data_IF_535711747239
#
_entry.id   IF_535711747239
#
_cell.length_a   1.000
_cell.length_b   1.000
_cell.length_c   1.000
_cell.angle_alpha   90.00
_cell.angle_beta   90.00
_cell.angle_gamma   90.00
#
_symmetry.space_group_name_H-M   'P 1'
#
loop_
_entity.id
_entity.type
_entity.pdbx_description
1 polymer ?
#
# COMPACT_ATOMS: atom_id res chain seq x y z
N UNK A 1 7.72 12.94 -28.49
CA UNK A 1 7.92 12.85 -26.68
C UNK A 1 7.21 11.88 -26.11
N UNK A 2 7.13 10.68 -26.00
CA UNK A 2 6.22 9.79 -25.85
C UNK A 2 7.90 9.23 -24.23
N UNK A 3 7.57 9.88 -23.07
CA UNK A 3 8.22 8.94 -21.92
C UNK A 3 7.32 7.89 -21.85
N UNK A 4 8.22 6.55 -21.62
CA UNK A 4 7.65 5.31 -21.46
C UNK A 4 6.60 5.81 -19.80
N UNK A 5 5.37 5.79 -19.35
CA UNK A 5 4.73 6.12 -18.18
C UNK A 5 5.24 4.51 -17.51
N UNK A 6 5.76 4.79 -16.80
CA UNK A 6 6.06 3.50 -16.24
C UNK A 6 4.98 2.39 -15.88
N UNK A 7 4.63 1.16 -16.45
CA UNK A 7 3.54 0.77 -16.00
C UNK A 7 2.81 -0.16 -14.58
N UNK A 8 4.41 0.43 -13.54
CA UNK A 8 4.03 0.41 -12.58
C UNK A 8 4.90 0.99 -11.64
N UNK A 9 4.39 1.18 -9.96
CA UNK A 9 5.29 2.26 -9.07
C UNK A 9 6.39 0.81 -8.32
N UNK A 10 6.78 1.53 -7.80
CA UNK A 10 7.83 1.20 -6.51
C UNK A 10 6.85 1.24 -5.23
N UNK A 11 7.31 -0.07 -4.48
CA UNK A 11 6.26 0.22 -3.53
C UNK A 11 7.51 -0.58 -2.47
N UNK A 12 8.05 0.44 -1.47
CA UNK A 12 9.26 0.50 -0.27
C UNK A 12 8.52 -0.72 0.90
N UNK A 13 9.29 -1.36 1.85
CA UNK A 13 8.93 -1.88 2.81
C UNK A 13 9.55 -1.52 3.57
N UNK A 14 9.39 -0.97 5.07
CA UNK A 14 10.62 -0.72 6.30
C UNK A 14 12.09 0.37 5.59
N UNK A 15 13.11 0.39 6.12
CA UNK A 15 14.30 0.56 5.81
C UNK A 15 15.49 -0.33 5.40
N UNK A 16 15.26 -1.44 4.87
CA UNK A 16 15.95 -2.79 4.52
C UNK A 16 16.41 -2.97 3.56
N UNK A 17 16.03 -1.32 2.51
CA UNK A 17 15.73 -1.78 0.91
C UNK A 17 14.71 -2.83 0.21
N UNK A 18 14.20 -3.40 1.00
CA UNK A 18 12.71 -4.74 0.70
C UNK A 18 11.85 -3.50 -0.33
N UNK A 19 12.04 -3.69 -1.75
CA UNK A 19 11.13 -3.40 -2.68
C UNK A 19 10.67 -4.30 -3.69
N UNK A 20 8.95 -3.73 -4.22
CA UNK A 20 8.43 -5.05 -5.26
C UNK A 20 8.05 -3.79 -6.31
N UNK A 21 7.55 -4.17 -7.28
CA UNK A 21 6.52 -3.95 -8.37
C UNK A 21 4.98 -3.78 -8.01
N UNK A 22 4.84 -2.19 -7.47
CA UNK A 22 3.19 -2.33 -7.36
C UNK A 22 2.65 -1.06 -8.68
N UNK A 23 1.73 -2.41 -8.55
CA UNK A 23 1.09 -1.89 -9.99
C UNK A 23 -1.01 -1.10 -9.65
N UNK A 24 -0.60 -0.22 -10.44
CA UNK A 24 -1.86 0.85 -10.00
C UNK A 24 -3.30 0.15 -10.52
N UNK A 25 -3.16 -0.75 -10.65
CA UNK A 25 -4.64 -1.97 -11.31
C UNK A 25 -5.00 -2.88 -9.72
N UNK A 26 -3.99 -2.98 -9.47
CA UNK A 26 -4.19 -3.86 -8.17
C UNK A 26 -3.74 -3.48 -6.37
N UNK A 27 -4.32 -4.03 -5.40
CA UNK A 27 -4.43 -4.05 -3.95
C UNK A 27 -2.33 -3.81 -3.79
N UNK A 28 -1.83 -3.18 -3.11
CA UNK A 28 -0.50 -2.79 -2.62
C UNK A 28 -0.17 -4.04 -2.04
N UNK A 29 -1.05 -4.65 -0.88
CA UNK A 29 -1.00 -6.15 0.07
C UNK A 29 -0.79 -7.35 -1.79
N UNK A 30 -1.36 -7.15 -2.74
CA UNK A 30 -1.28 -8.16 -3.90
C UNK A 30 0.10 -8.14 -4.24
N UNK A 31 0.62 -6.89 -4.89
CA UNK A 31 1.79 -6.31 -4.89
C UNK A 31 3.08 -6.94 -4.50
N UNK A 32 2.89 -6.64 -3.04
CA UNK A 32 3.77 -7.04 -1.95
C UNK A 32 3.97 -8.50 -2.28
N UNK A 33 3.04 -9.99 -2.35
CA UNK A 33 2.89 -10.87 -1.77
C UNK A 33 3.57 -11.24 -3.56
N UNK A 34 3.14 -11.00 -4.40
CA UNK A 34 4.04 -10.85 -5.73
C UNK A 34 5.30 -10.61 -5.60
N UNK A 35 5.72 -10.07 -4.66
CA UNK A 35 7.27 -9.64 -4.77
C UNK A 35 8.06 -10.24 -3.66
N UNK A 36 7.00 -11.19 -2.73
CA UNK A 36 7.47 -12.13 -1.84
C UNK A 36 7.52 -11.43 -1.06
N UNK A 37 7.22 -10.60 -0.63
CA UNK A 37 7.25 -9.81 0.85
C UNK A 37 5.89 -9.92 1.52
N UNK A 38 6.06 -10.97 2.69
CA UNK A 38 5.51 -10.86 3.63
C UNK A 38 4.58 -9.67 4.03
N UNK A 39 3.39 -9.75 4.32
CA UNK A 39 2.52 -8.50 5.20
C UNK A 39 1.32 -9.08 6.02
N UNK A 40 0.78 -8.52 6.87
CA UNK A 40 0.27 -9.10 7.92
C UNK A 40 -0.97 -8.77 6.84
N UNK A 41 -2.22 -10.00 7.21
CA UNK A 41 -3.95 -9.82 6.69
C UNK A 41 -4.44 -11.08 6.27
N UNK A 42 -5.83 -10.49 6.45
CA UNK A 42 -6.59 -11.73 7.16
C UNK A 42 -8.16 -11.14 5.84
N UNK A 43 -8.66 -10.48 6.17
CA UNK A 43 -10.24 -10.53 5.82
C UNK A 43 -9.97 -10.08 4.30
N UNK A 44 -8.91 -9.11 3.79
CA UNK A 44 -8.72 -8.72 2.18
C UNK A 44 -9.40 -7.61 1.85
N UNK A 45 -10.35 -7.43 2.61
CA UNK A 45 -11.97 -6.76 2.22
C UNK A 45 -11.75 -5.07 2.69
N UNK A 46 -10.11 -4.59 3.66
CA UNK A 46 -10.15 -3.38 4.57
C UNK A 46 -11.06 -3.41 5.60
N UNK A 47 -11.55 -4.39 6.38
CA UNK A 47 -12.49 -4.36 8.07
C UNK A 47 -12.12 -5.12 8.99
N UNK A 48 -10.74 -6.01 8.59
CA UNK A 48 -10.58 -6.39 9.84
C UNK A 48 -8.91 -5.54 10.44
N UNK A 49 -8.43 -4.56 9.58
CA UNK A 49 -7.33 -3.80 10.14
C UNK A 49 -5.97 -4.50 9.89
N UNK A 50 -5.91 -5.81 10.09
CA UNK A 50 -4.85 -6.89 10.24
C UNK A 50 -3.75 -6.16 9.07
N UNK A 51 -3.73 -5.73 7.92
CA UNK A 51 -3.14 -5.60 7.56
C UNK A 51 -2.71 -3.55 7.66
N UNK A 52 -3.42 -3.31 8.34
CA UNK A 52 -3.28 -1.82 8.63
C UNK A 52 -1.56 -1.39 8.56
N UNK A 53 -0.61 -0.58 8.02
CA UNK A 53 0.65 -0.35 8.36
C UNK A 53 0.36 1.42 8.15
N UNK A 54 1.99 1.82 7.59
CA UNK A 54 1.86 3.49 7.48
C UNK A 54 2.37 3.69 6.18
N UNK A 55 1.89 4.65 5.51
CA UNK A 55 2.25 5.28 3.81
C UNK A 55 3.16 6.27 4.57
N UNK A 56 4.79 5.68 4.61
CA UNK A 56 5.61 7.42 4.99
C UNK A 56 6.08 7.72 4.20
N UNK A 57 5.99 7.75 2.57
CA UNK A 57 6.36 7.94 1.29
C UNK A 57 4.76 8.23 0.13
N UNK A 58 4.45 8.58 -0.48
CA UNK A 58 3.49 8.31 -1.31
C UNK A 58 1.85 8.68 -1.42
N UNK A 59 1.51 8.55 -2.43
CA UNK A 59 -0.18 8.43 -2.16
C UNK A 59 -0.93 6.93 -2.78
N UNK A 60 -2.02 6.65 -2.19
CA UNK A 60 -3.11 5.76 -2.85
C UNK A 60 -3.96 5.94 -2.80
N UNK A 61 -4.84 5.71 -3.25
CA UNK A 61 -6.29 5.80 -3.80
C UNK A 61 -7.02 4.76 -2.91
N UNK A 62 -8.34 4.74 -2.64
CA UNK A 62 -9.23 3.32 -2.41
C UNK A 62 -10.87 2.95 -3.60
N UNK A 63 -10.29 2.40 -3.77
CA UNK A 63 -11.81 2.01 -4.84
C UNK A 63 -13.48 2.35 -4.43
N UNK A 64 -13.44 2.40 -3.31
CA UNK A 64 -14.47 2.97 -2.10
C UNK A 64 -14.07 3.82 -1.19
N UNK A 65 -15.36 4.81 -1.09
CA UNK A 65 -14.57 5.67 0.01
C UNK A 65 -14.79 5.22 1.14
N UNK A 66 -14.84 3.82 1.75
CA UNK A 66 -15.08 3.56 3.20
C UNK A 66 -13.91 2.53 3.12
N UNK A 67 -12.28 3.04 3.74
CA UNK A 67 -11.47 1.62 4.14
C UNK A 67 -11.61 1.89 5.73
N UNK A 68 -12.17 1.44 6.08
CA UNK A 68 -12.05 1.48 7.61
C UNK A 68 -11.47 2.57 8.53
N UNK A 69 -10.54 3.77 7.78
CA UNK A 69 -9.71 4.19 8.36
C UNK A 69 -10.33 5.54 8.77
N UNK A 70 -10.22 5.89 9.81
CA UNK A 70 -10.49 7.77 10.07
C UNK A 70 -10.06 8.56 9.28
N UNK A 71 -10.61 9.86 9.19
CA UNK A 71 -9.78 10.87 8.59
C UNK A 71 -8.15 11.29 9.16
N UNK A 72 -8.38 11.42 10.27
CA UNK A 72 -7.34 11.80 11.13
C UNK A 72 -6.18 10.42 11.06
N UNK A 73 -6.67 9.23 11.11
CA UNK A 73 -5.59 7.86 11.07
C UNK A 73 -5.39 8.18 9.52
N UNK A 74 -5.77 8.78 8.05
CA UNK A 74 -5.25 8.64 7.29
C UNK A 74 -4.37 10.17 6.79
N UNK A 75 -4.57 11.20 8.03
CA UNK A 75 -3.63 11.96 7.85
C UNK A 75 -2.22 11.68 8.83
N UNK A 76 -1.76 10.60 9.35
CA UNK A 76 -1.67 10.29 9.99
C UNK A 76 -0.52 9.59 9.37
N UNK A 77 -0.80 8.99 8.15
CA UNK A 77 -0.60 8.52 7.23
C UNK A 77 -1.10 7.09 7.20
N UNK A 78 -2.12 6.42 7.89
CA UNK A 78 -2.68 4.51 8.29
C UNK A 78 -3.15 4.47 7.00
N UNK A 79 -2.65 3.36 6.44
CA UNK A 79 -2.97 2.78 5.36
C UNK A 79 -3.56 1.41 5.27
N UNK A 80 -4.23 0.78 4.72
CA UNK A 80 -4.59 -0.16 4.40
C UNK A 80 -4.53 -0.90 3.28
N UNK A 81 -3.29 -1.66 3.03
CA UNK A 81 -2.41 -2.55 2.02
C UNK A 81 -3.38 -3.30 0.83
N UNK A 82 -4.22 -4.05 1.75
CA UNK A 82 -5.15 -4.89 1.33
C UNK A 82 -6.16 -4.55 0.27
N UNK A 83 -6.71 -3.17 0.11
CA UNK A 83 -7.86 -2.21 -0.36
C UNK A 83 -6.66 -0.74 -0.69
N UNK A 84 -5.78 -0.48 -0.75
CA UNK A 84 -5.14 0.69 -1.05
C UNK A 84 -4.39 0.49 -2.70
N UNK A 85 -4.69 1.14 -3.72
CA UNK A 85 -4.22 1.11 -5.20
C UNK A 85 -2.92 2.53 -4.84
N UNK A 86 -1.55 2.38 -5.58
CA UNK A 86 -0.94 2.98 -5.69
C UNK A 86 -0.99 4.25 -6.54
N UNK A 87 -0.40 5.35 -6.74
CA UNK A 87 -0.67 6.12 -7.59
C UNK A 87 0.56 6.87 -8.05
N UNK A 88 1.14 6.47 -6.61
CA UNK A 88 2.87 7.13 -6.77
C UNK A 88 4.03 5.85 -6.67
N UNK A 89 4.74 6.26 -6.54
CA UNK A 89 6.12 5.30 -5.66
C UNK A 89 5.66 5.27 -4.17
N UNK A 90 5.37 4.58 -3.48
CA UNK A 90 5.21 4.58 -2.25
C UNK A 90 6.08 3.62 -1.36
N UNK A 91 5.92 4.05 0.06
CA UNK A 91 7.02 3.42 1.00
C UNK A 91 5.96 2.90 2.08
N UNK A 92 5.68 1.82 2.89
CA UNK A 92 5.48 1.35 3.84
C UNK A 92 5.88 1.52 4.81
N UNK A 93 5.72 1.21 5.78
CA UNK A 93 5.97 0.77 7.24
C UNK A 93 4.66 -0.29 7.93
N UNK A 94 5.31 -1.38 8.04
CA UNK A 94 4.66 -2.34 8.85
C UNK A 94 4.26 -1.97 10.25
N UNK A 95 2.88 -2.16 10.57
CA UNK A 95 2.63 -2.02 11.97
C UNK A 95 3.79 -1.93 13.27
N UNK A 96 4.24 -1.04 13.99
CA UNK A 96 4.86 -1.69 15.42
C UNK A 96 4.44 -2.40 16.01
N UNK A 97 4.20 -3.54 16.19
CA UNK A 97 3.68 -4.45 17.06
C UNK A 97 4.79 -4.45 18.36
#
# INVERSE_FOLDING_TARGET
MNSPVAPFFTARVGDDGTQCDAWPEQPLLLSLEQGGIDWPSSCRNGTCRTCIGVLAEGEVRYAIDWPGLTAEEKAEGCVLPCVAYPVSDVKLEAPAI
#
